data_IF_552046200954
#
_entry.id   IF_552046200954
#
_cell.length_a   1.000
_cell.length_b   1.000
_cell.length_c   1.000
_cell.angle_alpha   90.00
_cell.angle_beta   90.00
_cell.angle_gamma   90.00
#
_symmetry.space_group_name_H-M   'P 1'
#
loop_
_entity.id
_entity.type
_entity.pdbx_description
1 polymer ?
#
# COMPACT_ATOMS: atom_id res chain seq x y z
N UNK A 1 -58.44 -22.50 -14.66
CA UNK A 1 -58.55 -22.05 -13.51
C UNK A 1 -57.40 -23.01 -12.96
N UNK A 2 -56.02 -22.90 -12.56
CA UNK A 2 -55.60 -21.81 -11.28
C UNK A 2 -55.67 -22.45 -10.18
N UNK A 3 -54.37 -22.78 -9.37
CA UNK A 3 -53.48 -21.33 -8.83
C UNK A 3 -52.38 -21.97 -8.07
N UNK A 4 -51.11 -21.71 -8.29
CA UNK A 4 -50.00 -20.88 -7.99
C UNK A 4 -49.78 -21.14 -6.88
N UNK A 5 -48.81 -21.30 -6.23
CA UNK A 5 -47.80 -21.33 -5.18
C UNK A 5 -46.30 -21.37 -5.08
N UNK A 6 -45.61 -21.28 -6.20
CA UNK A 6 -44.47 -20.19 -5.45
C UNK A 6 -44.36 -20.01 -4.28
N UNK A 7 -43.12 -19.89 -3.74
CA UNK A 7 -42.33 -19.68 -2.27
C UNK A 7 -41.02 -18.76 -2.72
N UNK A 8 -40.88 -17.91 -2.61
CA UNK A 8 -40.03 -17.15 -2.68
C UNK A 8 -38.77 -17.53 -2.74
N UNK A 9 -37.24 -17.39 -3.47
CA UNK A 9 -35.93 -17.57 -3.47
C UNK A 9 -36.19 -16.13 -2.98
N UNK A 10 -35.67 -15.85 -1.60
CA UNK A 10 -35.05 -14.77 -0.65
C UNK A 10 -33.57 -14.17 -1.04
N UNK A 11 -33.61 -13.32 -2.27
CA UNK A 11 -32.42 -12.54 -2.67
C UNK A 11 -31.69 -11.97 -1.72
N UNK A 12 -31.01 -12.61 -0.89
CA UNK A 12 -29.93 -11.06 0.23
C UNK A 12 -29.33 -10.64 -0.78
N UNK A 13 -29.66 -9.47 -1.05
CA UNK A 13 -29.02 -8.07 -1.27
C UNK A 13 -27.71 -7.68 -0.41
N UNK A 14 -26.59 -8.40 -0.48
CA UNK A 14 -25.56 -8.10 0.16
C UNK A 14 -25.14 -6.73 -0.20
N UNK A 15 -25.35 -5.68 -0.08
CA UNK A 15 -24.79 -4.09 -0.64
C UNK A 15 -23.19 -4.69 0.14
N UNK A 16 -22.30 -4.82 -0.32
CA UNK A 16 -21.42 -4.62 -0.02
C UNK A 16 -20.93 -3.03 -0.19
N UNK A 17 -20.37 -2.26 1.37
CA UNK A 17 -19.84 -1.15 1.58
C UNK A 17 -18.70 -0.98 0.97
N UNK A 18 -18.16 -0.35 0.23
CA UNK A 18 -17.04 0.18 -0.81
C UNK A 18 -16.25 1.43 -0.15
N UNK A 19 -15.58 0.58 0.65
CA UNK A 19 -14.32 1.25 1.56
C UNK A 19 -13.71 2.34 0.13
N UNK A 20 -13.67 2.01 -1.19
CA UNK A 20 -13.07 2.33 -2.04
C UNK A 20 -12.73 3.82 -2.14
N UNK A 21 -13.38 4.59 -1.67
CA UNK A 21 -13.63 6.15 -2.30
C UNK A 21 -12.90 6.58 -0.87
N UNK A 22 -12.72 6.14 0.53
CA UNK A 22 -12.35 7.14 1.97
C UNK A 22 -10.60 6.71 1.58
N UNK A 23 -10.58 5.42 1.24
CA UNK A 23 -9.01 5.30 0.85
C UNK A 23 -8.05 5.98 -0.14
N UNK A 24 -8.43 6.87 -0.52
CA UNK A 24 -7.86 7.53 -2.09
C UNK A 24 -7.24 8.63 -1.63
N UNK A 25 -8.17 9.60 -0.86
CA UNK A 25 -8.26 10.71 -0.46
C UNK A 25 -7.34 11.00 0.96
N UNK A 26 -6.89 9.62 1.50
CA UNK A 26 -6.25 9.60 2.85
C UNK A 26 -4.80 9.24 2.39
N UNK A 27 -4.59 9.08 0.89
CA UNK A 27 -3.01 8.50 0.72
C UNK A 27 -2.66 9.71 0.81
N UNK A 28 -3.00 11.15 -0.05
CA UNK A 28 -2.29 12.39 -0.60
C UNK A 28 -1.88 12.86 1.25
N UNK A 29 -3.14 13.30 1.79
CA UNK A 29 -2.84 13.55 2.92
C UNK A 29 -1.87 13.28 4.08
N UNK A 30 -1.68 11.71 4.29
CA UNK A 30 -0.67 11.17 4.93
C UNK A 30 0.72 11.16 3.87
N UNK A 31 0.82 11.70 3.09
CA UNK A 31 2.21 11.48 2.63
C UNK A 31 2.78 13.13 2.99
N UNK A 32 2.29 13.68 2.39
CA UNK A 32 2.30 15.31 2.55
C UNK A 32 2.98 15.51 4.01
N UNK A 33 2.59 14.88 4.96
CA UNK A 33 2.98 15.11 5.98
C UNK A 33 4.07 14.81 6.85
N UNK A 34 4.93 14.00 5.65
CA UNK A 34 5.67 13.20 6.01
C UNK A 34 7.68 14.05 5.68
N UNK A 35 7.19 14.47 4.69
CA UNK A 35 7.61 15.15 3.09
C UNK A 35 8.95 16.33 3.49
N UNK A 36 7.89 17.19 4.72
CA UNK A 36 9.04 18.06 5.38
C UNK A 36 9.21 18.17 6.93
N UNK A 37 8.78 17.16 7.82
CA UNK A 37 8.76 16.56 9.19
C UNK A 37 10.21 16.08 9.56
N UNK A 38 11.61 15.77 9.41
CA UNK A 38 12.16 14.52 9.91
C UNK A 38 11.80 14.38 11.75
N UNK A 39 11.48 15.15 12.44
CA UNK A 39 10.87 14.74 13.60
C UNK A 39 9.57 13.71 13.87
N UNK A 40 8.95 14.03 13.07
CA UNK A 40 7.81 13.12 12.94
C UNK A 40 7.82 11.75 12.52
N UNK A 41 8.78 11.80 11.50
CA UNK A 41 9.45 10.34 11.07
C UNK A 41 9.95 9.64 12.26
N UNK A 42 10.76 10.31 13.13
CA UNK A 42 11.30 10.18 13.97
C UNK A 42 10.26 9.36 15.39
N UNK A 43 9.45 10.08 15.76
CA UNK A 43 8.52 10.19 16.38
C UNK A 43 7.77 8.54 16.28
N UNK A 44 7.52 8.61 15.03
CA UNK A 44 6.87 7.45 14.65
C UNK A 44 7.99 6.00 14.88
N UNK A 45 9.45 6.10 14.37
CA UNK A 45 9.83 5.39 14.75
C UNK A 45 10.04 4.60 16.04
N UNK A 46 9.99 5.83 17.44
CA UNK A 46 10.36 5.47 18.40
C UNK A 46 9.15 5.27 19.36
N UNK A 47 7.53 5.21 18.74
CA UNK A 47 6.55 4.32 18.65
C UNK A 47 6.48 3.03 18.37
N UNK A 48 6.68 2.74 17.25
CA UNK A 48 6.70 1.43 16.62
C UNK A 48 7.32 0.53 17.11
N UNK A 49 8.64 1.08 17.83
CA UNK A 49 9.93 0.08 18.11
C UNK A 49 9.91 -0.20 19.79
N UNK A 50 8.63 0.70 20.50
CA UNK A 50 8.34 -0.03 21.41
C UNK A 50 8.17 -1.38 21.92
N UNK A 51 8.65 -1.69 22.94
CA UNK A 51 8.04 -3.18 23.14
C UNK A 51 6.56 -3.48 23.57
N UNK A 52 6.41 -4.19 23.17
CA UNK A 52 4.76 -4.77 22.21
C UNK A 52 3.98 -4.63 23.73
N UNK A 53 4.48 -4.81 25.21
CA UNK A 53 4.07 -4.85 26.40
C UNK A 53 5.29 -4.39 27.19
N UNK A 54 4.97 -4.19 28.26
CA UNK A 54 5.93 -3.91 29.77
C UNK A 54 6.81 -4.76 30.09
N UNK A 55 8.28 -5.24 29.87
CA UNK A 55 8.74 -6.29 29.81
C UNK A 55 9.14 -6.75 28.70
N UNK A 56 8.62 -6.94 27.69
CA UNK A 56 8.84 -7.63 26.26
C UNK A 56 9.75 -7.44 25.83
N UNK A 57 11.00 -8.41 26.26
CA UNK A 57 12.09 -8.52 25.34
C UNK A 57 12.53 -9.02 24.03
N UNK A 58 11.33 -9.71 23.71
CA UNK A 58 11.24 -10.87 22.31
C UNK A 58 10.55 -9.85 20.81
N UNK A 59 9.44 -9.07 21.36
CA UNK A 59 9.29 -8.46 20.55
C UNK A 59 8.68 -6.63 20.61
N UNK A 60 8.68 -6.24 19.80
CA UNK A 60 8.28 -4.57 19.60
C UNK A 60 6.97 -4.72 19.05
N UNK A 61 6.17 -3.76 19.25
CA UNK A 61 4.77 -3.25 18.36
C UNK A 61 5.08 -3.74 17.07
N UNK A 62 6.21 -3.30 15.94
CA UNK A 62 6.31 -3.71 14.83
C UNK A 62 6.78 -4.86 14.41
N UNK A 63 7.32 -5.64 15.50
CA UNK A 63 8.08 -6.51 14.68
C UNK A 63 6.78 -7.59 15.04
N UNK A 64 5.92 -7.14 16.01
CA UNK A 64 4.76 -8.47 16.46
C UNK A 64 3.81 -8.64 15.39
N UNK A 65 3.50 -7.33 14.73
CA UNK A 65 1.95 -6.94 13.32
C UNK A 65 3.38 -7.41 12.21
N UNK A 66 4.62 -7.13 11.98
CA UNK A 66 4.96 -7.39 10.45
C UNK A 66 4.60 -9.21 10.79
N UNK A 67 5.00 -10.28 11.63
CA UNK A 67 4.82 -11.46 11.91
C UNK A 67 3.57 -11.69 11.18
N UNK A 68 2.48 -11.01 12.47
CA UNK A 68 0.98 -11.58 12.13
C UNK A 68 0.77 -11.28 10.59
N UNK A 69 0.85 -9.97 9.89
CA UNK A 69 0.79 -9.56 8.47
C UNK A 69 1.30 -10.82 7.46
N UNK A 70 2.61 -11.46 8.15
CA UNK A 70 3.70 -12.04 7.24
C UNK A 70 2.24 -13.74 7.31
N UNK A 71 2.05 -13.94 8.31
CA UNK A 71 1.33 -15.35 8.48
C UNK A 71 -0.41 -15.13 7.71
N UNK A 72 -0.93 -13.99 7.74
CA UNK A 72 -1.90 -13.14 7.12
C UNK A 72 -1.56 -13.75 5.87
N UNK A 73 -0.87 -12.97 4.94
CA UNK A 73 -0.56 -13.17 3.53
C UNK A 73 -0.33 -14.75 3.22
N UNK A 74 0.94 -15.03 3.83
CA UNK A 74 1.50 -16.34 3.48
C UNK A 74 -0.12 -17.77 3.51
N UNK A 75 -1.28 -17.34 4.21
CA UNK A 75 -1.91 -18.18 4.67
C UNK A 75 -3.54 -17.83 4.01
N UNK A 76 -3.20 -16.57 3.43
CA UNK A 76 -4.78 -16.17 2.96
C UNK A 76 -6.01 -15.46 3.89
N UNK A 77 -5.43 -15.57 5.15
CA UNK A 77 -6.53 -15.13 6.35
C UNK A 77 -7.28 -13.95 5.76
N UNK A 78 -8.97 -13.75 5.46
CA UNK A 78 -9.55 -12.85 5.49
C UNK A 78 -9.38 -11.81 6.45
N UNK A 79 -9.42 -10.33 5.73
CA UNK A 79 -9.39 -8.94 6.65
C UNK A 79 -10.08 -8.97 8.08
N UNK A 80 -11.86 -9.56 8.15
CA UNK A 80 -12.45 -9.95 9.08
C UNK A 80 -12.02 -10.99 9.86
N UNK A 81 -11.48 -11.97 9.43
CA UNK A 81 -10.75 -12.57 10.22
C UNK A 81 -9.28 -12.31 10.96
N UNK A 82 -8.31 -11.59 10.25
CA UNK A 82 -7.62 -11.09 11.29
C UNK A 82 -7.87 -10.30 12.15
N UNK A 83 -9.03 -9.34 11.69
CA UNK A 83 -9.67 -7.97 12.72
C UNK A 83 -9.54 -8.61 14.28
N UNK A 84 -10.47 -10.01 13.94
CA UNK A 84 -11.12 -10.79 15.25
C UNK A 84 -10.03 -11.48 15.62
N UNK A 85 -8.60 -12.09 15.08
CA UNK A 85 -7.51 -12.46 15.62
C UNK A 85 -6.49 -11.38 16.47
N UNK A 86 -6.77 -10.30 15.41
CA UNK A 86 -5.78 -9.15 16.22
C UNK A 86 -6.49 -9.10 18.14
N UNK A 87 -7.95 -8.69 17.84
CA UNK A 87 -8.87 -8.40 19.20
C UNK A 87 -8.19 -9.76 20.32
N UNK A 88 -8.97 -11.19 19.52
CA UNK A 88 -8.11 -11.82 20.51
C UNK A 88 -6.62 -12.24 21.11
N UNK A 89 -6.16 -11.86 20.26
CA UNK A 89 -4.47 -11.78 20.81
C UNK A 89 -4.46 -10.60 21.16
N UNK A 90 -4.71 -9.51 21.44
CA UNK A 90 -4.37 -8.32 22.44
C UNK A 90 -5.18 -8.83 24.01
N UNK A 91 -6.45 -9.61 23.84
CA UNK A 91 -6.79 -9.86 25.29
C UNK A 91 -6.53 -11.49 25.71
N UNK A 92 -5.00 -11.61 25.00
CA UNK A 92 -4.62 -12.49 25.80
C UNK A 92 -3.08 -12.06 26.37
N UNK A 93 -2.43 -11.07 25.88
CA UNK A 93 -1.60 -10.21 26.64
C UNK A 93 -1.45 -9.27 27.43
N UNK A 94 -0.90 -9.34 28.44
CA UNK A 94 -0.56 -8.32 29.51
C UNK A 94 -1.72 -7.05 29.01
N UNK A 95 -2.18 -6.51 30.57
CA UNK A 95 -2.94 -4.92 30.45
C UNK A 95 -1.99 -3.95 29.87
N UNK A 96 -2.23 -2.87 29.15
CA UNK A 96 -1.10 -2.29 28.80
C UNK A 96 -0.60 -1.96 27.77
N UNK A 97 -0.60 -3.15 26.60
CA UNK A 97 -0.21 -4.07 25.64
C UNK A 97 -0.40 -2.85 24.28
N UNK A 98 0.58 -2.92 23.11
CA UNK A 98 0.75 -1.93 21.96
C UNK A 98 0.23 -2.62 20.98
N UNK A 99 -0.57 -3.97 21.18
CA UNK A 99 -0.93 -4.80 20.28
C UNK A 99 -1.95 -3.69 19.23
N UNK A 100 -2.30 -4.06 18.34
CA UNK A 100 -3.32 -3.66 16.88
C UNK A 100 -4.64 -4.19 17.38
N UNK A 101 -5.97 -2.90 17.87
CA UNK A 101 -7.08 -3.69 17.65
C UNK A 101 -7.88 -4.01 16.49
N UNK A 102 -7.39 -3.30 15.09
CA UNK A 102 -7.69 -3.90 13.88
C UNK A 102 -6.76 -4.29 12.72
N UNK A 103 -7.42 -4.71 11.75
CA UNK A 103 -6.40 -4.75 10.11
C UNK A 103 -6.10 -3.66 9.77
N UNK A 104 -7.25 -2.05 10.43
CA UNK A 104 -6.80 -0.74 9.51
C UNK A 104 -6.03 -0.19 10.24
N UNK A 105 -5.85 -0.48 11.41
CA UNK A 105 -4.73 0.48 12.47
C UNK A 105 -3.04 0.29 11.87
N UNK A 106 -3.05 -1.60 11.69
CA UNK A 106 -1.64 -1.95 11.34
C UNK A 106 -1.12 -1.48 10.22
N UNK A 107 -2.54 -1.25 8.85
CA UNK A 107 -2.17 -1.11 7.50
C UNK A 107 -1.71 0.36 7.33
N UNK A 108 -2.51 1.72 8.61
CA UNK A 108 -2.27 2.86 8.53
C UNK A 108 -1.09 3.05 8.45
N UNK A 109 -0.63 2.23 10.27
CA UNK A 109 0.98 2.65 10.27
C UNK A 109 1.83 1.91 9.59
N UNK A 110 1.79 0.80 8.95
CA UNK A 110 2.37 0.20 8.06
C UNK A 110 2.72 1.47 6.61
N UNK A 111 1.76 2.12 6.14
CA UNK A 111 1.58 2.86 5.10
C UNK A 111 2.64 4.24 5.68
N UNK A 112 2.45 4.17 6.45
CA UNK A 112 2.97 5.62 6.87
C UNK A 112 4.64 5.17 7.06
N UNK A 113 4.93 3.83 7.57
CA UNK A 113 6.68 4.02 7.63
C UNK A 113 6.91 3.56 6.12
N UNK A 114 5.87 3.82 5.10
CA UNK A 114 7.31 3.72 3.81
C UNK A 114 6.17 2.29 3.19
N UNK A 115 5.70 1.07 3.87
CA UNK A 115 5.04 -0.04 2.59
C UNK A 115 4.15 0.87 2.08
N UNK A 116 3.46 1.72 2.33
CA UNK A 116 2.44 2.33 0.90
C UNK A 116 2.34 2.13 -0.33
N UNK A 117 1.92 2.00 -1.15
CA UNK A 117 1.72 2.43 -2.65
C UNK A 117 0.58 3.06 -2.99
N UNK A 118 0.89 4.08 -3.83
CA UNK A 118 -0.78 4.63 -4.48
C UNK A 118 -1.22 4.05 -6.19
N UNK A 119 -2.34 3.78 -6.19
CA UNK A 119 -3.43 3.17 -6.98
C UNK A 119 -3.00 4.30 -8.20
N UNK A 120 -2.70 3.64 -9.43
CA UNK A 120 -3.07 5.07 -10.20
C UNK A 120 -3.69 3.80 -11.72
N UNK A 121 -4.41 4.32 -12.04
CA UNK A 121 -5.65 4.04 -12.99
C UNK A 121 -4.55 3.48 -14.48
N UNK A 122 -4.92 2.63 -15.22
CA UNK A 122 -3.51 2.21 -16.39
C UNK A 122 -4.90 1.76 -17.57
N UNK A 123 -4.48 2.12 -18.42
CA UNK A 123 -4.98 1.40 -19.96
C UNK A 123 -4.79 0.04 -19.97
N UNK A 124 -5.87 -0.81 -19.93
CA UNK A 124 -5.89 -2.09 -20.45
C UNK A 124 -5.03 -2.80 -21.17
N UNK A 125 -4.49 -2.10 -21.89
CA UNK A 125 -2.89 -2.57 -23.07
C UNK A 125 -1.89 -1.47 -23.09
N UNK A 126 -1.89 -1.05 -21.67
CA UNK A 126 -0.76 -0.29 -20.76
C UNK A 126 -0.54 0.73 -22.08
N UNK A 127 -1.35 1.83 -23.10
CA UNK A 127 -0.91 2.80 -23.70
C UNK A 127 -0.44 3.75 -22.82
N UNK A 128 -1.05 3.90 -21.72
CA UNK A 128 -1.43 5.30 -20.86
C UNK A 128 -1.64 4.49 -19.55
N UNK A 129 -0.63 5.62 -18.48
CA UNK A 129 -1.35 5.64 -16.88
C UNK A 129 -2.35 7.01 -17.04
N UNK A 130 -3.61 6.60 -16.51
CA UNK A 130 -4.02 8.33 -15.87
C UNK A 130 -4.04 8.86 -15.15
N UNK A 131 -2.70 9.51 -15.31
CA UNK A 131 -2.03 10.55 -14.51
C UNK A 131 -1.75 12.11 -15.24
N UNK A 132 -1.43 13.21 -14.43
CA UNK A 132 -1.02 13.98 -15.34
C UNK A 132 -2.19 14.87 -16.26
N UNK A 133 -1.63 15.05 -17.18
CA UNK A 133 -2.66 15.49 -18.84
C UNK A 133 -3.83 14.36 -18.83
N UNK A 134 -3.49 12.89 -18.22
CA UNK A 134 -4.53 12.00 -18.65
C UNK A 134 -5.82 11.86 -17.42
N UNK A 135 -5.66 12.54 -16.46
CA UNK A 135 -6.41 12.46 -15.17
C UNK A 135 -7.59 12.24 -15.27
N UNK A 136 -8.42 13.26 -16.12
CA UNK A 136 -10.10 13.70 -16.40
C UNK A 136 -10.34 12.46 -17.68
N UNK A 137 -9.62 11.72 -18.47
CA UNK A 137 -9.99 11.02 -19.61
C UNK A 137 -10.79 9.67 -19.01
N UNK A 138 -11.38 9.94 -19.46
CA UNK A 138 -12.58 8.34 -19.76
C UNK A 138 -12.19 7.32 -20.21
N UNK A 139 -11.11 7.57 -21.63
CA UNK A 139 -11.00 6.13 -22.58
C UNK A 139 -9.63 6.94 -23.01
N UNK A 140 -8.83 5.74 -23.33
CA UNK A 140 -7.33 5.68 -23.65
C UNK A 140 -7.37 6.43 -25.20
N UNK A 141 -6.83 7.57 -25.17
CA UNK A 141 -6.33 8.27 -26.33
C UNK A 141 -5.46 7.62 -27.68
N UNK A 142 -4.65 6.67 -27.29
CA UNK A 142 -4.26 5.71 -28.14
C UNK A 142 -4.69 4.70 -29.01
N UNK A 143 -5.86 3.83 -27.95
CA UNK A 143 -6.27 2.44 -28.28
C UNK A 143 -7.89 2.71 -27.86
N UNK A 144 -8.87 3.47 -27.96
CA UNK A 144 -10.07 3.86 -27.75
C UNK A 144 -10.77 2.99 -26.19
N UNK A 145 -10.17 2.44 -25.85
CA UNK A 145 -10.25 1.73 -24.28
C UNK A 145 -10.62 2.05 -23.17
N UNK A 146 -12.03 1.89 -22.63
CA UNK A 146 -12.48 2.85 -21.56
C UNK A 146 -11.36 2.83 -20.02
N UNK A 147 -11.21 3.16 -19.37
CA UNK A 147 -10.87 3.35 -18.35
C UNK A 147 -11.36 2.50 -17.25
N UNK A 148 -12.39 2.44 -17.32
CA UNK A 148 -13.52 1.61 -17.05
C UNK A 148 -13.70 0.02 -16.95
N UNK A 149 -14.16 -0.65 -15.73
CA UNK A 149 -14.06 -2.30 -16.28
C UNK A 149 -15.38 -2.42 -16.79
N UNK A 150 -15.49 -3.15 -18.10
CA UNK A 150 -16.73 -3.53 -19.19
C UNK A 150 -17.03 -4.43 -18.73
N UNK A 151 -18.49 -5.20 -18.43
CA UNK A 151 -18.91 -6.60 -18.83
C UNK A 151 -19.68 -6.81 -19.93
N UNK A 152 -18.94 -7.40 -21.09
CA UNK A 152 -19.17 -7.52 -22.24
C UNK A 152 -19.91 -8.59 -22.72
N UNK A 153 -20.78 -9.16 -21.19
CA UNK A 153 -21.76 -10.15 -21.75
C UNK A 153 -23.01 -9.61 -21.20
N UNK A 154 -23.27 -8.27 -20.28
CA UNK A 154 -24.23 -7.71 -19.91
C UNK A 154 -24.00 -6.20 -20.83
N UNK A 155 -23.12 -5.86 -21.28
CA UNK A 155 -22.86 -5.14 -22.10
C UNK A 155 -23.20 -3.50 -21.47
N UNK A 156 -22.80 -3.58 -20.08
CA UNK A 156 -22.69 -2.58 -19.01
C UNK A 156 -21.05 -2.62 -18.79
N UNK A 157 -21.04 -0.65 -18.69
CA UNK A 157 -19.72 -0.37 -17.64
C UNK A 157 -19.92 0.30 -16.49
N UNK A 158 -19.31 -0.06 -15.91
CA UNK A 158 -19.05 0.24 -14.37
C UNK A 158 -18.41 1.35 -13.95
N UNK A 159 -19.00 2.23 -13.63
CA UNK A 159 -18.26 3.59 -13.77
C UNK A 159 -17.36 3.14 -12.27
N UNK A 160 -16.28 4.34 -12.22
CA UNK A 160 -15.99 4.23 -10.62
C UNK A 160 -15.03 2.60 -10.31
N UNK A 161 -15.13 1.96 -11.14
CA UNK A 161 -14.40 0.48 -11.06
C UNK A 161 -13.69 0.70 -12.59
N UNK A 162 -11.51 0.73 -11.98
CA UNK A 162 -10.94 1.19 -13.07
C UNK A 162 -10.57 -0.67 -13.33
N UNK A 163 -10.87 -0.37 -14.77
CA UNK A 163 -10.25 -1.52 -15.90
C UNK A 163 -8.97 -2.44 -15.32
N UNK A 164 -8.05 -1.22 -15.17
CA UNK A 164 -6.92 -2.21 -14.84
C UNK A 164 -6.20 -0.97 -13.65
N UNK A 165 -5.00 -0.97 -12.30
CA UNK A 165 -5.01 -0.44 -11.36
C UNK A 165 -3.21 -1.14 -11.62
N UNK A 166 -2.39 0.23 -11.40
CA UNK A 166 -1.29 0.51 -11.20
C UNK A 166 -0.62 0.29 -10.07
N UNK A 167 -0.29 -0.29 -9.39
CA UNK A 167 0.21 0.22 -7.87
C UNK A 167 1.55 0.66 -7.94
N UNK A 168 1.81 1.64 -7.84
CA UNK A 168 3.12 2.58 -7.87
C UNK A 168 3.71 2.87 -6.36
N UNK A 169 4.97 2.96 -5.96
CA UNK A 169 5.58 3.18 -4.52
C UNK A 169 6.37 4.40 -4.83
N UNK A 170 6.18 5.17 -4.12
CA UNK A 170 6.86 6.56 -4.03
C UNK A 170 8.06 6.78 -4.25
N UNK A 171 8.98 7.24 -4.99
CA UNK A 171 10.53 6.70 -4.81
C UNK A 171 10.83 7.69 -3.90
N UNK A 172 10.89 9.13 -3.98
CA UNK A 172 11.63 10.18 -3.91
C UNK A 172 11.38 10.19 -2.25
N UNK A 173 10.25 9.59 -1.97
CA UNK A 173 10.11 9.26 0.09
C UNK A 173 11.27 7.86 -0.36
N UNK A 174 10.85 6.87 -0.85
CA UNK A 174 12.08 6.02 -0.20
C UNK A 174 13.71 6.61 -0.65
N UNK A 175 13.72 7.22 -1.32
CA UNK A 175 14.85 7.67 -1.56
C UNK A 175 15.58 8.82 -0.25
N UNK A 176 15.07 9.79 -0.07
CA UNK A 176 14.77 10.34 0.92
C UNK A 176 15.33 9.58 2.09
N UNK A 177 14.62 8.55 2.92
CA UNK A 177 14.64 7.62 3.43
C UNK A 177 16.05 7.08 3.84
N UNK A 178 16.68 6.32 2.83
CA UNK A 178 18.08 5.68 2.53
C UNK A 178 18.71 6.53 2.54
N UNK A 179 19.06 7.87 1.82
CA UNK A 179 19.64 9.29 2.06
C UNK A 179 19.57 9.64 4.00
N UNK A 180 18.73 9.40 4.72
CA UNK A 180 18.88 10.00 5.91
C UNK A 180 20.05 8.83 7.19
N UNK A 181 20.47 7.58 6.59
CA UNK A 181 21.32 6.49 7.43
C UNK A 181 22.41 7.11 6.62
N UNK A 182 23.66 7.48 7.71
CA UNK A 182 25.17 8.07 7.43
C UNK A 182 25.75 6.56 6.62
N UNK A 183 25.46 5.75 6.68
CA UNK A 183 25.99 3.97 6.25
C UNK A 183 25.78 4.05 5.16
N UNK A 184 23.91 4.27 4.82
CA UNK A 184 23.74 3.68 3.64
C UNK A 184 23.59 4.84 2.75
N UNK A 185 24.14 6.19 3.20
CA UNK A 185 24.12 7.80 2.27
C UNK A 185 26.07 7.16 1.58
N UNK A 186 26.46 6.65 2.58
CA UNK A 186 28.27 6.34 1.68
C UNK A 186 27.85 5.28 0.59
N UNK A 187 27.35 4.53 0.34
CA UNK A 187 27.20 3.45 -0.56
C UNK A 187 26.37 3.90 -1.38
N UNK A 188 25.36 4.70 -1.22
CA UNK A 188 24.27 5.13 -2.38
C UNK A 188 25.38 6.12 -3.01
N UNK A 189 26.16 7.12 -2.36
CA UNK A 189 26.83 8.26 -2.95
C UNK A 189 28.76 7.70 -3.29
N UNK A 190 28.75 6.30 -3.66
CA UNK A 190 30.22 5.85 -3.72
C UNK A 190 30.64 5.96 -5.29
N UNK A 191 29.28 5.84 -5.92
CA UNK A 191 30.07 5.77 -6.96
C UNK A 191 30.67 7.24 -7.93
N UNK A 192 30.11 8.31 -6.73
CA UNK A 192 30.78 10.11 -7.25
C UNK A 192 31.97 10.32 -5.95
N UNK A 193 31.94 9.64 -4.80
CA UNK A 193 33.12 10.44 -3.58
C UNK A 193 34.05 8.98 -3.39
N UNK A 194 34.28 8.32 -4.35
CA UNK A 194 35.29 7.20 -3.68
C UNK A 194 35.63 6.32 -4.93
N UNK A 195 34.75 6.35 -6.00
CA UNK A 195 35.27 5.42 -7.16
C UNK A 195 36.73 6.22 -7.53
N UNK A 196 37.78 5.40 -8.10
CA UNK A 196 38.87 6.27 -8.54
C UNK A 196 38.62 6.56 -10.38
N UNK A 197 38.87 7.49 -10.96
CA UNK A 197 38.71 7.39 -11.94
C UNK A 197 40.42 7.62 -12.95
N UNK A 198 40.91 6.06 -13.39
CA UNK A 198 41.79 6.16 -13.79
C UNK A 198 42.12 6.73 -15.23
N UNK A 199 42.81 7.96 -15.43
CA UNK A 199 42.85 8.97 -16.22
C UNK A 199 43.35 8.03 -17.79
N UNK A 200 42.79 7.55 -18.65
CA UNK A 200 43.17 7.05 -20.03
C UNK A 200 42.75 6.04 -19.91
N UNK A 201 42.06 4.75 -18.52
CA UNK A 201 41.52 3.88 -18.66
C UNK A 201 40.25 3.58 -18.91
N UNK A 202 39.82 2.89 -20.12
CA UNK A 202 38.18 2.81 -20.47
C UNK A 202 37.84 1.85 -19.38
N UNK A 203 36.81 2.45 -18.22
CA UNK A 203 35.88 1.70 -17.06
C UNK A 203 34.74 1.03 -17.74
N UNK A 204 34.16 -0.11 -17.33
CA UNK A 204 32.74 -0.20 -17.18
C UNK A 204 32.09 1.10 -16.83
N UNK A 205 31.25 1.29 -17.69
CA UNK A 205 30.03 2.88 -17.55
C UNK A 205 29.46 2.42 -15.97
N UNK A 206 29.49 2.92 -15.02
CA UNK A 206 28.77 2.57 -13.62
C UNK A 206 27.17 2.74 -13.74
N UNK A 207 26.67 3.63 -14.96
CA UNK A 207 25.47 3.27 -15.21
C UNK A 207 25.22 2.92 -16.80
N UNK A 208 25.28 1.68 -17.16
CA UNK A 208 25.11 1.35 -18.93
C UNK A 208 23.31 1.86 -19.02
N UNK A 209 23.76 3.00 -20.08
CA UNK A 209 22.29 2.74 -20.44
C UNK A 209 22.37 1.53 -21.10
N UNK A 210 20.72 1.11 -20.91
CA UNK A 210 20.33 0.16 -21.55
C UNK A 210 19.84 0.11 -23.10
#
# INVERSE_FOLDING_TARGET
>A
MGTSNVVDSMSMNTEMPTDDVETVEMVEVVEENFIGNPDKFRELIEDVEKPLYTECHNFTKLSAINQLLNLKSKYGVSDKCFTELLVLIKSMLPEGNEMYSCTYEAKKEFKAMGSGYTKIHACVNNCILYRNKYTNLLACPTCGKSRWKVDEQKNKIYNNIPAKVLSYFPIILRLKRLFQSKTTTKDLTWHETKRKVDIGILSHPADSPA
#
